data_IF_542267386663
#
_entry.id   IF_542267386663
#
_cell.length_a   1.000
_cell.length_b   1.000
_cell.length_c   1.000
_cell.angle_alpha   90.00
_cell.angle_beta   90.00
_cell.angle_gamma   90.00
#
_symmetry.space_group_name_H-M   'P 1'
#
loop_
_entity.id
_entity.type
_entity.pdbx_description
1 polymer ?
#
# COMPACT_ATOMS: atom_id res chain seq x y z
N UNK A 1 19.64 -18.02 6.85
CA UNK A 1 19.42 -16.93 5.67
C UNK A 1 17.89 -16.51 5.34
N UNK A 2 16.71 -17.33 4.71
CA UNK A 2 16.01 -17.12 4.27
C UNK A 2 14.66 -16.64 5.30
N UNK A 3 14.55 -17.15 6.50
CA UNK A 3 14.43 -16.80 7.33
C UNK A 3 14.73 -15.30 8.25
N UNK A 4 15.68 -15.14 8.19
CA UNK A 4 16.33 -13.73 8.50
C UNK A 4 15.80 -12.36 7.55
N UNK A 5 15.56 -13.19 6.01
CA UNK A 5 15.42 -11.89 5.38
C UNK A 5 13.79 -11.56 5.18
N UNK A 6 12.83 -12.83 5.99
CA UNK A 6 11.52 -12.34 6.09
C UNK A 6 11.53 -11.23 7.71
N UNK A 7 11.91 -11.84 8.66
CA UNK A 7 12.81 -10.67 9.71
C UNK A 7 13.00 -9.47 9.24
N UNK A 8 14.08 -9.68 8.74
CA UNK A 8 14.53 -7.90 8.18
C UNK A 8 13.50 -7.23 7.10
N UNK A 9 12.55 -7.82 6.05
CA UNK A 9 11.79 -7.19 5.71
C UNK A 9 10.17 -6.91 6.55
N UNK A 10 9.75 -7.29 7.65
CA UNK A 10 8.80 -6.96 8.46
C UNK A 10 9.55 -5.52 9.68
N UNK A 11 11.01 -6.12 9.78
CA UNK A 11 11.66 -4.65 10.56
C UNK A 11 11.72 -3.27 9.51
N UNK A 12 11.57 -3.62 8.43
CA UNK A 12 11.56 -2.68 7.45
C UNK A 12 10.50 -1.66 7.06
N UNK A 13 9.33 -2.43 7.51
CA UNK A 13 7.76 -1.77 7.30
C UNK A 13 7.66 -0.48 7.92
N UNK A 14 7.09 0.30 7.15
CA UNK A 14 6.66 1.36 7.60
C UNK A 14 5.28 1.61 8.94
N UNK A 15 5.47 2.28 9.77
CA UNK A 15 4.34 2.41 10.70
C UNK A 15 2.97 1.39 10.71
N UNK A 16 2.68 2.13 8.88
CA UNK A 16 1.93 2.14 8.31
C UNK A 16 1.47 0.64 7.82
N UNK A 17 2.55 0.01 7.14
CA UNK A 17 2.16 -1.39 6.66
C UNK A 17 2.14 -2.25 7.24
N UNK A 18 3.20 -1.98 9.33
CA UNK A 18 2.98 -2.65 10.30
C UNK A 18 2.06 -3.21 10.64
N UNK A 19 1.00 -1.95 11.16
CA UNK A 19 -0.66 -2.14 11.14
C UNK A 19 -1.41 -2.71 10.48
N UNK A 20 -1.16 -2.14 9.15
CA UNK A 20 -2.19 -3.37 7.81
C UNK A 20 -1.61 -4.45 7.85
N UNK A 21 -0.20 -5.06 8.33
CA UNK A 21 0.39 -6.66 8.24
C UNK A 21 -0.48 -7.21 9.70
N UNK A 22 -0.33 -6.18 10.68
CA UNK A 22 -0.92 -6.68 11.91
C UNK A 22 -1.88 -6.96 11.74
N UNK A 23 -3.09 -6.25 11.27
CA UNK A 23 -4.29 -6.55 10.77
C UNK A 23 -4.97 -8.05 9.71
N UNK A 24 -3.98 -7.71 8.64
CA UNK A 24 -4.14 -8.99 7.64
C UNK A 24 -3.66 -10.31 8.36
N UNK A 25 -2.79 -10.13 9.06
CA UNK A 25 -2.33 -11.22 9.62
C UNK A 25 -3.51 -11.77 10.67
N UNK A 26 -4.00 -10.73 11.36
CA UNK A 26 -5.10 -11.52 12.36
C UNK A 26 -6.03 -12.35 11.80
N UNK A 27 -6.68 -11.30 10.41
CA UNK A 27 -7.76 -12.11 9.37
C UNK A 27 -6.98 -13.41 9.00
N UNK A 28 -5.89 -13.70 8.39
CA UNK A 28 -5.61 -14.68 8.07
C UNK A 28 -5.83 -15.84 9.23
N UNK A 29 -4.78 -15.81 10.25
CA UNK A 29 -5.09 -16.83 11.54
C UNK A 29 -6.36 -17.06 12.03
N UNK A 30 -7.13 -16.07 12.03
CA UNK A 30 -8.72 -16.11 11.90
C UNK A 30 -9.31 -17.05 11.16
N UNK A 31 -9.07 -16.65 9.64
CA UNK A 31 -9.87 -17.44 8.47
C UNK A 31 -9.68 -19.08 7.99
N UNK A 32 -8.13 -18.74 7.96
CA UNK A 32 -7.67 -19.56 7.75
C UNK A 32 -6.87 -20.90 8.59
N UNK A 33 -6.34 -20.50 9.53
CA UNK A 33 -5.97 -21.29 10.55
C UNK A 33 -6.77 -21.81 12.23
N UNK A 34 -8.30 -20.44 11.79
CA UNK A 34 -8.98 -20.95 12.83
C UNK A 34 -8.30 -20.46 14.68
N UNK A 35 -7.64 -19.40 14.56
CA UNK A 35 -6.63 -19.12 15.69
C UNK A 35 -7.32 -17.49 15.71
N UNK A 36 -7.87 -17.69 16.81
CA UNK A 36 -8.27 -16.01 17.43
C UNK A 36 -6.72 -15.28 18.26
N UNK A 37 -6.74 -14.83 18.01
CA UNK A 37 -5.51 -13.98 18.72
C UNK A 37 -5.61 -12.50 19.25
N UNK A 38 -5.49 -12.24 20.12
CA UNK A 38 -5.58 -10.77 20.83
C UNK A 38 -4.32 -9.93 20.46
N UNK A 39 -4.92 -8.61 19.54
CA UNK A 39 -4.10 -7.67 19.41
C UNK A 39 -2.70 -7.50 19.85
N UNK A 40 -2.82 -7.22 20.88
CA UNK A 40 -1.47 -7.22 21.95
C UNK A 40 -0.91 -8.56 21.60
N UNK A 41 -1.06 -8.90 21.98
CA UNK A 41 -0.32 -10.55 21.60
C UNK A 41 -0.09 -11.10 20.50
N UNK A 42 -0.30 -10.17 19.26
CA UNK A 42 -0.24 -10.89 18.09
C UNK A 42 0.80 -9.82 18.02
N UNK A 43 1.01 -8.55 18.07
CA UNK A 43 2.04 -7.73 18.08
C UNK A 43 3.52 -8.17 18.83
N UNK A 44 3.12 -8.29 19.54
CA UNK A 44 4.20 -8.97 20.25
C UNK A 44 5.21 -10.01 20.05
N UNK A 45 4.12 -11.55 19.67
CA UNK A 45 4.86 -12.55 19.08
C UNK A 45 5.28 -12.00 17.62
N UNK A 46 5.20 -11.03 16.57
CA UNK A 46 5.57 -10.62 15.26
C UNK A 46 6.79 -10.16 15.93
N UNK A 47 6.83 -8.85 16.71
CA UNK A 47 8.57 -8.41 17.40
C UNK A 47 9.08 -9.35 17.72
N UNK A 48 8.55 -10.61 18.20
CA UNK A 48 10.20 -11.41 18.84
C UNK A 48 10.17 -11.83 17.68
N UNK A 49 9.42 -12.15 17.23
CA UNK A 49 9.69 -12.83 15.67
C UNK A 49 10.93 -12.17 15.10
N UNK A 50 10.49 -11.06 14.70
CA UNK A 50 11.80 -10.41 13.72
C UNK A 50 12.65 -9.87 14.60
N UNK A 51 12.86 -9.84 16.08
CA UNK A 51 13.99 -9.44 16.90
C UNK A 51 15.07 -10.57 16.72
N UNK A 52 14.73 -12.16 16.40
CA UNK A 52 15.22 -13.31 16.36
C UNK A 52 14.72 -14.37 16.65
N UNK A 53 13.51 -14.35 17.24
CA UNK A 53 12.49 -15.51 17.74
C UNK A 53 12.51 -16.43 16.70
N UNK A 54 12.30 -17.32 17.07
CA UNK A 54 11.78 -18.86 16.19
C UNK A 54 10.41 -18.58 16.55
N UNK A 55 9.44 -18.78 15.19
CA UNK A 55 7.66 -18.86 15.46
C UNK A 55 7.37 -20.63 15.47
N UNK A 56 6.71 -20.39 15.22
CA UNK A 56 5.83 -21.82 14.89
C UNK A 56 5.57 -22.06 13.53
N UNK A 57 5.68 -23.29 13.02
CA UNK A 57 5.33 -22.82 11.15
C UNK A 57 4.41 -22.57 10.58
N UNK A 58 3.36 -22.39 11.63
CA UNK A 58 2.28 -22.23 11.10
C UNK A 58 1.44 -20.76 11.17
N UNK A 59 2.66 -20.32 12.23
CA UNK A 59 2.95 -18.20 12.37
C UNK A 59 3.62 -18.15 11.22
N UNK A 60 4.80 -18.93 10.91
CA UNK A 60 5.69 -18.49 9.50
C UNK A 60 4.91 -18.84 8.16
N UNK A 61 4.51 -19.00 8.14
CA UNK A 61 3.63 -19.31 6.58
C UNK A 61 2.10 -18.19 6.59
N UNK A 62 1.56 -18.25 7.70
CA UNK A 62 0.93 -17.12 7.68
C UNK A 62 1.65 -15.33 7.23
N UNK A 63 3.05 -15.40 7.91
CA UNK A 63 3.70 -14.05 8.01
C UNK A 63 4.14 -14.37 6.14
N UNK A 64 4.22 -15.18 5.57
CA UNK A 64 4.61 -14.91 4.02
C UNK A 64 3.15 -14.69 3.24
N UNK A 65 1.90 -15.48 4.29
CA UNK A 65 0.64 -15.24 3.19
C UNK A 65 0.75 -13.91 3.47
N UNK A 66 0.92 -12.98 4.68
CA UNK A 66 0.28 -11.70 5.18
C UNK A 66 0.71 -10.93 3.95
N UNK A 67 2.74 -10.96 3.40
CA UNK A 67 3.57 -10.70 2.97
C UNK A 67 2.82 -10.79 1.22
N UNK A 68 2.15 -11.61 0.68
CA UNK A 68 1.81 -11.42 -0.11
C UNK A 68 0.43 -11.09 -0.67
N UNK A 69 -0.38 -11.44 0.44
CA UNK A 69 -1.80 -10.23 0.41
C UNK A 69 -1.63 -8.52 0.00
N UNK A 70 -0.47 -8.25 0.88
CA UNK A 70 -0.23 -6.34 1.28
C UNK A 70 0.91 -6.25 -0.17
N UNK A 71 2.27 -7.04 -0.67
CA UNK A 71 2.84 -7.19 -1.81
C UNK A 71 2.70 -7.66 -2.52
N UNK A 72 2.70 -7.35 -3.40
CA UNK A 72 2.48 -8.84 -5.01
C UNK A 72 3.95 -9.09 -4.81
N UNK A 73 3.72 -10.93 -5.10
CA UNK A 73 5.07 -11.49 -4.50
C UNK A 73 5.94 -10.80 -3.24
N UNK A 74 5.08 -10.55 -2.39
CA UNK A 74 5.36 -10.35 -1.34
C UNK A 74 6.63 -11.89 -0.68
N UNK A 75 5.69 -12.93 -0.47
CA UNK A 75 6.93 -14.12 0.28
C UNK A 75 7.33 -14.27 -0.43
N UNK A 76 7.47 -14.07 -1.79
CA UNK A 76 9.02 -14.77 -2.72
C UNK A 76 9.68 -13.55 -2.62
N UNK A 77 9.22 -12.26 -2.55
CA UNK A 77 10.21 -11.47 -2.39
C UNK A 77 10.72 -11.32 -0.99
N UNK A 78 10.54 -11.54 0.08
CA UNK A 78 10.92 -11.68 1.40
C UNK A 78 11.55 -12.44 1.96
N UNK A 79 11.68 -13.71 0.61
CA UNK A 79 12.66 -14.77 1.02
C UNK A 79 13.81 -14.89 0.49
N UNK A 80 13.91 -13.37 -0.67
CA UNK A 80 14.87 -13.93 -1.66
C UNK A 80 15.65 -12.20 -1.35
N UNK A 81 14.88 -10.83 -1.28
CA UNK A 81 15.36 -9.40 -1.20
C UNK A 81 14.32 -8.79 0.20
N UNK A 82 15.64 -8.63 1.18
CA UNK A 82 14.90 -8.17 2.25
C UNK A 82 14.52 -6.88 2.16
N UNK A 83 14.12 -5.74 0.91
CA UNK A 83 14.02 -4.62 0.37
C UNK A 83 12.61 -4.85 -0.85
N UNK A 84 11.56 -5.35 0.54
CA UNK A 84 10.28 -5.60 -0.40
C UNK A 84 9.85 -3.75 -0.61
N UNK A 85 9.86 -3.73 -1.56
CA UNK A 85 9.08 -2.15 -1.86
C UNK A 85 7.73 -2.28 -1.90
N UNK A 86 7.21 -1.54 -1.11
CA UNK A 86 5.95 -0.99 -1.08
C UNK A 86 5.11 -0.81 -2.26
N UNK A 87 3.52 -1.82 -1.92
CA UNK A 87 3.05 -0.97 -3.51
C UNK A 87 2.65 0.16 -3.95
N UNK A 88 2.44 1.03 -3.05
CA UNK A 88 2.93 2.28 -2.81
C UNK A 88 4.09 3.44 -3.53
N UNK A 89 5.14 2.67 -3.21
CA UNK A 89 6.66 2.94 -4.16
C UNK A 89 6.58 1.80 -5.39
N UNK A 90 6.00 1.61 -5.85
CA UNK A 90 5.88 0.97 -7.04
C UNK A 90 5.55 1.69 -8.38
N UNK A 91 6.45 1.57 -9.17
CA UNK A 91 5.79 3.17 -10.36
C UNK A 91 4.82 2.62 -11.22
N UNK A 92 4.75 0.89 -10.95
CA UNK A 92 3.21 0.38 -11.22
C UNK A 92 1.87 0.76 -10.91
N UNK A 93 1.76 0.86 -9.43
CA UNK A 93 0.28 1.04 -8.88
C UNK A 93 -0.15 2.54 -8.80
N UNK A 94 1.24 3.56 -9.15
CA UNK A 94 0.88 4.87 -9.07
C UNK A 94 0.43 5.50 -10.74
N UNK A 95 0.64 4.16 -11.86
CA UNK A 95 0.11 4.19 -13.18
C UNK A 95 -1.06 3.84 -13.28
N UNK A 96 -1.57 2.27 -12.33
CA UNK A 96 -2.59 1.89 -12.64
C UNK A 96 -4.01 2.89 -12.09
N UNK A 97 -3.36 2.93 -10.92
CA UNK A 97 -4.30 4.55 -10.53
C UNK A 97 -4.60 5.88 -11.70
N UNK A 98 -3.75 5.91 -12.53
CA UNK A 98 -3.40 7.19 -13.41
C UNK A 98 -4.55 6.46 -14.74
N UNK A 99 -4.14 5.24 -15.18
CA UNK A 99 -4.51 4.57 -15.97
C UNK A 99 -6.05 4.12 -15.78
N UNK A 100 -6.75 3.75 -14.58
CA UNK A 100 -7.52 3.52 -13.62
C UNK A 100 -8.66 4.40 -14.43
N UNK A 101 -8.34 5.62 -13.62
CA UNK A 101 -9.12 7.56 -13.67
C UNK A 101 -9.30 7.31 -15.29
N UNK A 102 -8.31 7.61 -15.84
CA UNK A 102 -8.99 7.69 -17.39
C UNK A 102 -9.71 7.04 -18.26
N UNK A 103 -9.68 6.06 -17.84
CA UNK A 103 -10.40 4.45 -18.37
C UNK A 103 -12.40 4.57 -17.63
N UNK A 104 -11.86 5.22 -16.92
CA UNK A 104 -13.27 5.18 -15.62
C UNK A 104 -14.37 6.24 -15.93
N UNK A 105 -13.38 7.54 -16.45
CA UNK A 105 -14.48 8.76 -16.63
C UNK A 105 -14.43 9.05 -18.53
N UNK A 106 -13.82 8.63 -18.99
CA UNK A 106 -13.29 8.65 -20.24
C UNK A 106 -13.38 10.00 -21.02
N UNK A 107 -11.63 10.22 -21.51
CA UNK A 107 -10.97 11.59 -21.91
C UNK A 107 -11.94 11.96 -23.19
N UNK A 108 -12.74 13.96 -23.51
CA UNK A 108 -13.18 14.08 -24.58
C UNK A 108 -11.47 13.64 -25.76
N UNK A 109 -12.00 13.78 -27.33
CA UNK A 109 -11.38 13.19 -28.34
C UNK A 109 -10.33 14.37 -28.58
N UNK A 110 -10.56 15.52 -28.09
CA UNK A 110 -9.68 16.73 -27.96
C UNK A 110 -8.80 16.47 -26.90
N UNK A 111 -8.89 16.51 -25.65
CA UNK A 111 -8.02 15.70 -24.40
C UNK A 111 -7.04 14.72 -24.73
N UNK A 112 -7.32 13.55 -25.67
CA UNK A 112 -7.02 12.57 -26.02
C UNK A 112 -5.82 13.12 -26.99
N UNK A 113 -6.11 13.45 -27.91
CA UNK A 113 -5.24 14.19 -28.88
C UNK A 113 -4.28 14.99 -28.70
N UNK A 114 -3.93 15.68 -27.70
CA UNK A 114 -3.16 16.27 -26.55
C UNK A 114 -2.09 15.86 -25.60
N UNK A 115 -2.72 14.16 -25.18
CA UNK A 115 -2.20 13.78 -24.25
C UNK A 115 -0.30 12.81 -25.29
N UNK A 116 -0.45 13.29 -26.60
CA UNK A 116 0.62 13.14 -27.47
C UNK A 116 2.16 13.83 -26.80
N UNK A 117 1.60 14.93 -26.50
CA UNK A 117 2.51 16.32 -25.91
C UNK A 117 3.53 16.43 -24.53
N UNK A 118 4.74 15.75 -24.76
CA UNK A 118 5.12 15.02 -23.54
C UNK A 118 5.04 16.46 -22.46
N UNK A 119 5.31 17.95 -22.61
CA UNK A 119 4.60 18.93 -22.05
C UNK A 119 3.58 18.83 -21.13
N UNK A 120 2.64 18.80 -22.09
CA UNK A 120 1.25 18.26 -21.41
C UNK A 120 1.27 17.15 -20.55
N UNK A 121 1.56 16.05 -20.92
CA UNK A 121 1.40 15.05 -19.94
C UNK A 121 2.78 15.83 -18.26
N UNK A 122 3.30 16.40 -18.26
CA UNK A 122 4.82 16.92 -17.67
C UNK A 122 3.66 17.73 -16.26
N UNK A 123 2.84 18.52 -17.01
CA UNK A 123 1.50 20.04 -16.56
C UNK A 123 0.48 18.52 -15.95
N UNK A 124 -0.18 17.46 -16.93
CA UNK A 124 -1.16 16.87 -15.84
C UNK A 124 -0.73 16.41 -14.59
N UNK A 125 0.61 15.35 -14.81
CA UNK A 125 1.84 15.08 -13.51
C UNK A 125 1.74 16.08 -12.48
N UNK A 126 1.88 17.37 -12.74
CA UNK A 126 2.09 18.27 -11.72
C UNK A 126 0.82 18.66 -11.52
N UNK A 127 -0.16 18.41 -12.01
CA UNK A 127 -1.74 18.89 -11.07
C UNK A 127 -1.92 17.98 -10.52
N UNK A 128 -2.14 16.43 -11.11
CA UNK A 128 -2.11 15.35 -9.85
C UNK A 128 -1.82 15.48 -8.44
N UNK A 129 -0.08 15.50 -8.91
CA UNK A 129 1.23 15.74 -7.74
C UNK A 129 0.61 16.97 -6.64
N UNK A 130 0.60 17.80 -7.60
CA UNK A 130 -0.38 19.38 -6.26
C UNK A 130 -1.80 19.32 -5.66
N UNK A 131 -2.48 18.24 -6.33
CA UNK A 131 -3.77 17.88 -6.02
C UNK A 131 -3.70 17.36 -4.71
N UNK A 132 -3.11 16.32 -5.18
CA UNK A 132 -3.02 15.36 -3.79
C UNK A 132 -2.64 15.56 -2.49
N UNK A 133 -1.07 15.77 -2.57
CA UNK A 133 -0.34 17.13 -1.51
C UNK A 133 -0.82 17.75 -0.97
N UNK A 134 -1.94 18.97 -1.84
CA UNK A 134 -3.17 19.83 -1.23
C UNK A 134 -3.89 19.08 -0.57
N UNK A 135 -4.91 18.01 -0.77
CA UNK A 135 -5.61 17.47 0.40
C UNK A 135 -5.08 16.53 1.47
N UNK A 136 -3.55 16.69 1.57
CA UNK A 136 -2.98 15.83 2.73
C UNK A 136 -3.53 16.35 4.00
N UNK A 137 -3.65 15.55 4.60
CA UNK A 137 -4.14 15.13 6.68
C UNK A 137 -3.57 14.53 7.15
N UNK A 138 -3.19 14.63 8.72
CA UNK A 138 -2.88 14.48 9.49
C UNK A 138 -3.41 12.90 9.75
N UNK A 139 -4.58 12.59 8.89
CA UNK A 139 -5.14 10.91 8.77
C UNK A 139 -6.02 10.95 7.86
N UNK A 140 -6.37 9.87 7.69
CA UNK A 140 -6.70 9.25 6.36
C UNK A 140 -8.56 10.10 6.46
N UNK A 141 -8.85 10.63 7.38
CA UNK A 141 -10.57 11.04 7.83
C UNK A 141 -10.54 12.58 7.31
N UNK A 142 -9.31 13.04 7.73
CA UNK A 142 -8.80 14.78 7.34
C UNK A 142 -8.56 14.60 5.75
N UNK A 143 -7.98 13.69 5.34
CA UNK A 143 -7.13 13.78 4.17
C UNK A 143 -8.93 13.13 3.11
N UNK A 144 -9.57 12.43 3.27
CA UNK A 144 -10.67 12.26 2.91
C UNK A 144 -11.67 13.57 2.72
N UNK A 145 -11.77 14.60 3.94
CA UNK A 145 -12.34 15.82 4.03
C UNK A 145 -12.02 16.73 2.85
N UNK A 146 -10.71 16.54 3.20
CA UNK A 146 -9.89 17.97 2.18
C UNK A 146 -10.48 17.86 0.79
N UNK A 147 -9.61 16.22 0.47
CA UNK A 147 -10.53 16.07 -1.58
C UNK A 147 -11.90 16.25 -1.70
N UNK A 148 -13.00 15.71 -0.59
CA UNK A 148 -14.01 16.46 -0.72
C UNK A 148 -13.92 17.82 -1.18
N UNK A 149 -13.92 18.37 -0.63
CA UNK A 149 -13.51 20.31 -0.32
C UNK A 149 -12.96 20.76 -1.75
N UNK A 150 -11.57 20.15 -2.22
CA UNK A 150 -10.55 20.25 -3.50
C UNK A 150 -11.69 19.58 -4.54
N UNK A 151 -12.41 18.84 -4.71
CA UNK A 151 -12.56 18.18 -5.43
C UNK A 151 -14.37 19.14 -5.85
N UNK A 152 -15.21 19.55 -5.11
CA UNK A 152 -16.31 20.53 -4.68
C UNK A 152 -15.80 21.73 -5.60
N UNK A 153 -14.81 22.51 -5.10
CA UNK A 153 -13.88 23.38 -5.39
C UNK A 153 -13.34 23.14 -7.44
N UNK A 154 -12.95 22.60 -7.74
CA UNK A 154 -12.74 22.21 -9.04
C UNK A 154 -13.84 22.18 -9.72
N UNK A 155 -15.21 21.90 -9.24
CA UNK A 155 -16.56 21.51 -10.07
C UNK A 155 -16.92 22.88 -9.85
N UNK A 156 -16.51 23.85 -9.56
CA UNK A 156 -17.06 25.48 -9.44
C UNK A 156 -16.74 25.35 -11.04
N UNK A 157 -18.11 25.46 -12.32
CA UNK A 157 -18.00 25.62 -13.30
C UNK A 157 -17.71 27.30 -13.82
N UNK A 158 -16.89 27.69 -14.14
CA UNK A 158 -16.60 29.05 -15.02
C UNK A 158 -17.69 29.11 -16.15
#
# INVERSE_FOLDING_TARGET
MYINNVRDTIRNLSDFEYEEFLSRLRQILNIRHNKYVKPSVLRQRVDEFASGGNPKIDYFECYLLTLDEIFKEGAINALQNPEIKSPIENPKDRTDLMIKVMHDFGLSSQITRDLDDERILIEIKTLLYNSLEHCKGENKEKFRQNLHAFNNFLKIKL
#
